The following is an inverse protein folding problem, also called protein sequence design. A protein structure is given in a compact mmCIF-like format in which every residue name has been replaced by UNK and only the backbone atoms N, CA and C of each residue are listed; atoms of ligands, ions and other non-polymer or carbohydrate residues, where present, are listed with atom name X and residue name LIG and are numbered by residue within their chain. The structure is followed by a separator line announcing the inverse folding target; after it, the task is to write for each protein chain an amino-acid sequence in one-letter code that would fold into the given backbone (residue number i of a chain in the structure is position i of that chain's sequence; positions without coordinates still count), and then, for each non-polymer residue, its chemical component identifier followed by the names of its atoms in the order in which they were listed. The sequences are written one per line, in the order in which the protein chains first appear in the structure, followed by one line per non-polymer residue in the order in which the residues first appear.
data_IF_945023240721
#
_entry.id   IF_945023240721
#
_cell.length_a   1.000
_cell.length_b   1.000
_cell.length_c   1.000
_cell.angle_alpha   90.00
_cell.angle_beta   90.00
_cell.angle_gamma   90.00
#
_symmetry.space_group_name_H-M   'P 1'
#
loop_
_entity.id
_entity.type
_entity.pdbx_description
1 polymer ?
#
# COMPACT_ATOMS: atom_id res chain seq x y z
N UNK A 1 -17.34 1.83 -11.81
CA UNK A 1 -16.74 1.15 -11.77
C UNK A 1 -15.92 1.34 -10.14
N UNK A 2 -14.79 2.31 -10.76
CA UNK A 2 -14.48 3.17 -9.71
C UNK A 2 -15.03 3.78 -8.91
N UNK A 3 -16.10 4.73 -9.13
CA UNK A 3 -16.72 5.71 -8.61
C UNK A 3 -17.63 5.17 -7.30
N UNK A 4 -18.20 3.79 -7.89
CA UNK A 4 -18.99 2.65 -7.05
C UNK A 4 -18.40 2.29 -5.81
N UNK A 5 -17.20 1.87 -6.03
CA UNK A 5 -16.15 1.66 -5.42
C UNK A 5 -15.78 2.30 -4.03
N UNK A 6 -15.55 3.49 -4.32
CA UNK A 6 -15.15 5.07 -3.99
C UNK A 6 -16.60 5.02 -2.95
N UNK A 7 -17.41 4.59 -3.42
CA UNK A 7 -18.77 5.23 -2.34
C UNK A 7 -19.19 3.75 -1.73
N UNK A 8 -18.14 2.74 -1.91
CA UNK A 8 -18.64 1.57 -1.35
C UNK A 8 -18.85 1.26 0.34
N UNK A 9 -19.73 1.58 1.07
CA UNK A 9 -19.88 1.26 2.34
C UNK A 9 -18.58 0.62 3.30
N UNK A 10 -17.61 1.77 3.25
CA UNK A 10 -16.00 0.97 4.02
C UNK A 10 -15.91 -0.30 5.31
N UNK A 11 -17.31 -0.75 5.66
CA UNK A 11 -17.56 -1.89 6.71
C UNK A 11 -17.17 -3.13 6.15
N UNK A 12 -17.29 -3.33 4.75
CA UNK A 12 -16.52 -4.51 4.12
C UNK A 12 -15.36 -4.50 3.55
N UNK A 13 -14.80 -5.57 3.95
CA UNK A 13 -13.08 -5.37 3.29
C UNK A 13 -13.35 -5.84 1.83
N UNK A 14 -12.27 -5.11 1.14
CA UNK A 14 -12.04 -4.64 -0.16
C UNK A 14 -11.50 -6.33 -0.33
N UNK A 15 -11.81 -7.20 -1.36
CA UNK A 15 -10.69 -8.43 -2.13
C UNK A 15 -9.76 -7.97 -2.74
N UNK A 16 -8.67 -8.99 -3.38
CA UNK A 16 -7.32 -8.61 -3.53
C UNK A 16 -8.17 -8.10 -5.06
N UNK A 17 -8.67 -9.06 -5.49
CA UNK A 17 -8.97 -9.52 -6.66
C UNK A 17 -10.31 -8.59 -7.42
N UNK A 18 -10.92 -7.45 -6.54
CA UNK A 18 -11.63 -6.86 -6.35
C UNK A 18 -10.73 -5.70 -7.04
N UNK A 19 -9.76 -5.07 -6.34
CA UNK A 19 -8.70 -4.18 -6.19
C UNK A 19 -7.82 -4.22 -7.93
N UNK A 20 -7.58 -5.58 -8.08
CA UNK A 20 -6.97 -6.07 -9.21
C UNK A 20 -7.63 -5.30 -10.36
N UNK A 21 -8.98 -5.36 -10.60
CA UNK A 21 -9.72 -5.16 -11.43
C UNK A 21 -9.87 -3.40 -11.85
N UNK A 22 -9.85 -2.82 -11.07
CA UNK A 22 -9.90 -1.64 -10.63
C UNK A 22 -8.60 -0.14 -10.87
N UNK A 23 -7.64 -0.46 -10.36
CA UNK A 23 -6.63 -0.52 -10.32
C UNK A 23 -5.67 -0.16 -11.80
N UNK A 24 -4.98 1.15 -11.82
CA UNK A 24 -4.53 1.24 -13.09
C UNK A 24 -3.72 0.48 -13.23
N UNK A 25 -3.52 0.38 -15.56
CA UNK A 25 -3.39 -0.37 -16.10
C UNK A 25 -1.08 -0.56 -15.56
N UNK A 26 -0.53 0.71 -14.98
CA UNK A 26 0.54 0.57 -14.36
C UNK A 26 0.51 0.68 -12.90
N UNK A 27 -0.17 -0.25 -12.40
CA UNK A 27 -0.11 -0.38 -10.58
C UNK A 27 -0.28 -2.51 -11.20
N UNK A 28 0.28 -2.74 -9.91
CA UNK A 28 0.43 -4.07 -9.21
C UNK A 28 -0.29 -4.17 -8.15
N UNK A 29 -0.82 -5.37 -7.87
CA UNK A 29 -1.34 -5.63 -6.64
C UNK A 29 -1.13 -6.98 -5.84
N UNK A 30 -0.37 -7.37 -4.89
CA UNK A 30 0.16 -8.53 -4.67
C UNK A 30 0.28 -8.41 -2.76
N UNK A 31 0.35 -9.56 -2.71
CA UNK A 31 0.33 -9.84 -0.53
C UNK A 31 2.00 -9.88 -0.78
N UNK A 32 2.10 -9.05 0.65
CA UNK A 32 3.18 -8.83 1.03
C UNK A 32 4.30 -9.96 0.72
N UNK A 33 4.12 -11.82 1.29
CA UNK A 33 4.69 -12.75 1.36
C UNK A 33 4.94 -13.10 0.41
N UNK A 34 4.28 -12.98 -0.61
CA UNK A 34 4.68 -13.42 -1.98
C UNK A 34 5.86 -12.24 -3.15
N UNK A 35 6.26 -11.53 -2.18
CA UNK A 35 7.34 -10.68 -2.42
C UNK A 35 8.57 -11.13 -1.85
N UNK A 36 8.62 -12.34 -1.34
CA UNK A 36 10.16 -12.96 -0.84
C UNK A 36 10.51 -13.67 -2.32
N UNK A 37 10.12 -14.03 -3.04
CA UNK A 37 10.78 -14.54 -3.95
C UNK A 37 11.89 -13.30 -5.13
N UNK A 38 11.35 -12.26 -4.79
CA UNK A 38 12.07 -11.31 -5.47
C UNK A 38 13.43 -10.74 -4.98
N UNK A 39 14.42 -10.23 -5.75
CA UNK A 39 15.55 -9.80 -4.84
C UNK A 39 16.00 -8.36 -4.97
N UNK A 40 14.86 -7.57 -6.05
CA UNK A 40 15.22 -6.29 -6.44
C UNK A 40 13.37 -6.05 -6.22
N UNK A 41 13.31 -4.67 -6.09
CA UNK A 41 12.74 -3.52 -6.09
C UNK A 41 11.61 -3.98 -7.96
N UNK A 42 12.78 -3.51 -8.96
CA UNK A 42 12.50 -3.96 -10.23
C UNK A 42 11.88 -4.85 -10.58
N UNK A 43 12.85 -6.15 -9.84
CA UNK A 43 11.62 -7.43 -10.35
C UNK A 43 9.99 -7.50 -9.59
N UNK A 44 10.37 -7.25 -8.76
CA UNK A 44 8.95 -7.56 -7.87
C UNK A 44 8.00 -6.41 -8.98
N UNK A 45 7.87 -5.43 -9.04
CA UNK A 45 7.12 -4.81 -9.90
C UNK A 45 7.04 -5.13 -11.40
N UNK A 46 7.76 -5.92 -11.84
CA UNK A 46 7.71 -6.84 -13.31
C UNK A 46 7.04 -5.22 -14.64
N UNK A 47 7.80 -4.54 -14.75
CA UNK A 47 7.55 -3.24 -15.67
C UNK A 47 6.50 -1.93 -14.82
N UNK A 48 5.64 -2.37 -13.54
CA UNK A 48 4.93 -2.06 -13.12
C UNK A 48 5.54 -0.57 -12.38
N UNK A 49 4.72 0.98 -12.36
CA UNK A 49 5.74 2.25 -12.05
C UNK A 49 5.17 1.73 -10.52
N UNK A 50 4.19 1.43 -10.16
CA UNK A 50 3.61 1.12 -8.82
C UNK A 50 2.69 -0.36 -8.19
N UNK A 51 2.83 -0.42 -6.85
CA UNK A 51 2.35 -1.63 -6.45
C UNK A 51 1.52 -1.14 -5.27
N UNK A 52 0.16 -1.79 -5.36
CA UNK A 52 -0.34 -1.97 -3.91
C UNK A 52 -0.34 -3.25 -3.39
N UNK A 53 0.46 -3.29 -1.69
CA UNK A 53 0.65 -4.42 -1.12
C UNK A 53 0.05 -4.45 -0.01
N UNK A 54 -0.64 -5.87 0.42
CA UNK A 54 -1.10 -6.15 1.51
C UNK A 54 -0.41 -7.06 2.27
N UNK A 55 -0.76 -6.21 3.37
CA UNK A 55 -0.19 -7.34 4.64
C UNK A 55 -1.29 -7.59 5.14
N UNK A 56 -0.67 -9.34 5.16
CA UNK A 56 -1.51 -10.19 6.33
C UNK A 56 -1.77 -10.15 7.41
N UNK A 57 -2.50 -9.76 7.54
CA UNK A 57 -2.44 -10.10 9.17
C UNK A 57 -3.47 -11.20 9.93
N UNK A 58 -2.14 -12.21 10.04
CA UNK A 58 -2.69 -13.97 10.66
C UNK A 58 -2.75 -13.72 11.93
N UNK A 59 -3.93 -14.09 12.18
CA UNK A 59 -4.89 -14.64 13.45
C UNK A 59 -4.21 -15.96 13.50
N UNK A 60 -3.45 -16.32 14.28
CA UNK A 60 -2.74 -17.06 14.70
C UNK A 60 -3.68 -18.19 15.87
N UNK A 61 -3.76 -18.00 16.56
CA UNK A 61 -4.98 -17.90 17.41
C UNK A 61 -6.39 -19.36 16.64
N UNK A 62 -6.64 -18.20 16.09
CA UNK A 62 -8.34 -18.71 14.96
C UNK A 62 -7.49 -19.71 13.81
N UNK A 63 -6.30 -19.15 13.15
CA UNK A 63 -6.16 -20.17 12.22
C UNK A 63 -6.42 -19.29 10.82
N UNK A 64 -6.99 -18.14 10.75
CA UNK A 64 -7.98 -17.28 9.56
C UNK A 64 -6.90 -15.94 9.27
N UNK A 65 -6.73 -15.64 7.98
CA UNK A 65 -6.49 -14.26 7.80
C UNK A 65 -7.41 -13.25 8.49
N UNK A 66 -7.50 -12.51 9.71
CA UNK A 66 -7.74 -11.56 9.93
C UNK A 66 -8.07 -10.68 8.87
N UNK A 67 -9.69 -10.60 8.85
CA UNK A 67 -10.17 -9.69 7.29
C UNK A 67 -9.82 -8.06 7.61
N UNK A 68 -8.69 -7.76 8.73
CA UNK A 68 -8.47 -6.08 8.57
C UNK A 68 -7.11 -6.43 8.16
N UNK A 69 -6.75 -6.51 6.72
CA UNK A 69 -5.57 -6.61 6.19
C UNK A 69 -5.12 -4.89 5.95
N UNK A 70 -3.85 -5.20 6.28
CA UNK A 70 -3.57 -3.38 5.73
C UNK A 70 -2.89 -3.01 4.35
N UNK A 71 -3.42 -1.94 3.60
CA UNK A 71 -2.51 -1.89 2.45
C UNK A 71 -1.69 -0.82 2.43
N UNK A 72 -0.79 -1.02 1.73
CA UNK A 72 0.13 0.40 1.41
C UNK A 72 0.61 -0.06 0.12
N UNK A 73 1.23 1.43 -0.67
CA UNK A 73 1.39 1.32 -1.97
C UNK A 73 3.21 2.07 -1.63
N UNK A 74 4.05 1.30 -3.00
CA UNK A 74 5.05 1.25 -2.88
C UNK A 74 5.31 2.04 -4.63
N UNK A 75 5.60 3.01 -4.54
CA UNK A 75 5.57 4.13 -5.93
C UNK A 75 7.09 4.62 -6.53
N UNK A 76 7.56 3.64 -7.78
CA UNK A 76 8.70 3.97 -8.20
C UNK A 76 8.35 4.61 -9.84
N UNK A 77 7.30 5.57 -9.68
CA UNK A 77 7.26 6.81 -10.55
C UNK A 77 8.30 7.79 -11.10
N UNK A 78 8.52 8.19 -9.74
CA UNK A 78 9.51 9.62 -9.35
C UNK A 78 11.10 8.95 -9.53
N UNK A 79 11.43 10.32 -9.27
CA UNK A 79 13.02 9.64 -8.68
C UNK A 79 13.39 8.83 -7.62
N UNK A 80 12.81 9.16 -6.78
CA UNK A 80 12.68 8.43 -5.40
C UNK A 80 11.84 7.45 -5.36
N UNK A 81 12.23 5.99 -4.53
CA UNK A 81 10.87 5.34 -4.23
C UNK A 81 10.12 6.28 -3.16
N UNK A 82 8.51 5.94 -3.49
CA UNK A 82 7.65 5.94 -2.48
C UNK A 82 7.15 4.95 -1.49
N UNK A 83 7.65 5.11 -0.21
CA UNK A 83 6.40 3.68 0.84
C UNK A 83 5.17 4.90 1.12
N UNK A 84 3.96 4.87 0.44
CA UNK A 84 2.55 5.33 1.39
C UNK A 84 2.21 4.30 2.26
N UNK A 85 1.69 5.12 3.02
CA UNK A 85 0.61 4.75 3.92
C UNK A 85 -0.09 5.58 4.47
N UNK A 86 -1.30 4.91 4.69
CA UNK A 86 -2.67 6.09 4.98
C UNK A 86 -2.47 6.60 6.76
N UNK A 87 -1.87 5.77 7.54
CA UNK A 87 -1.69 5.84 8.48
C UNK A 87 -0.49 6.17 9.33
N UNK A 88 0.23 7.01 7.98
CA UNK A 88 1.24 7.38 8.58
C UNK A 88 2.49 7.17 8.95
N UNK A 89 2.47 5.98 9.45
CA UNK A 89 3.13 4.93 10.02
C UNK A 89 4.65 4.66 9.39
N UNK A 90 5.64 4.55 10.63
CA UNK A 90 6.70 4.03 9.72
C UNK A 90 7.00 2.62 8.99
N UNK A 91 7.68 2.30 7.81
CA UNK A 91 7.72 0.93 7.99
C UNK A 91 7.92 -0.25 8.59
N UNK A 92 8.90 0.14 9.76
CA UNK A 92 9.37 -0.18 10.59
C UNK A 92 8.34 -0.86 11.85
N UNK A 93 7.42 0.15 11.83
CA UNK A 93 5.92 0.07 12.81
C UNK A 93 5.06 -0.80 12.25
N UNK A 94 4.99 -0.89 10.74
CA UNK A 94 4.17 -1.73 10.08
C UNK A 94 4.09 -3.03 10.19
N UNK A 95 5.64 -3.56 9.49
CA UNK A 95 5.95 -4.60 9.96
C UNK A 95 5.86 -5.36 11.03
N UNK A 96 6.36 -4.47 12.41
CA UNK A 96 5.96 -5.27 13.31
C UNK A 96 4.85 -5.64 13.72
N UNK A 97 3.41 -4.27 13.14
CA UNK A 97 2.25 -4.38 14.00
C UNK A 97 1.57 -5.59 13.24
N UNK A 98 1.81 -5.94 11.81
CA UNK A 98 1.38 -6.85 10.98
C UNK A 98 2.05 -7.77 11.44
N UNK A 99 3.16 -8.13 12.19
CA UNK A 99 3.84 -9.36 12.46
C UNK A 99 4.73 -9.89 11.20
N UNK A 100 4.75 -9.16 9.92
CA UNK A 100 5.57 -9.56 8.66
C UNK A 100 6.84 -9.83 8.75
N UNK A 101 7.68 -10.14 8.01
CA UNK A 101 9.05 -10.75 8.15
C UNK A 101 9.81 -9.28 7.04
N UNK A 102 10.70 -8.94 8.36
CA UNK A 102 11.16 -7.24 8.26
C UNK A 102 12.30 -7.27 6.87
N UNK A 103 12.37 -8.30 6.60
CA UNK A 103 13.58 -8.55 5.54
C UNK A 103 13.40 -8.59 4.36
N UNK A 104 11.88 -8.86 3.94
CA UNK A 104 11.60 -8.59 2.01
C UNK A 104 11.44 -6.86 2.28
N UNK A 105 11.01 -6.16 2.70
CA UNK A 105 10.96 -4.73 2.98
C UNK A 105 12.87 -3.84 2.72
N UNK A 106 13.07 -4.18 4.08
CA UNK A 106 14.95 -4.14 3.76
C UNK A 106 15.38 -4.61 2.60
N UNK A 107 15.21 -5.73 1.97
CA UNK A 107 16.10 -6.28 0.68
C UNK A 107 15.76 -5.24 -0.55
N UNK A 108 13.93 -5.13 -0.83
CA UNK A 108 12.85 -4.30 -1.91
C UNK A 108 13.63 -2.97 -1.65
N UNK A 109 13.89 -2.31 -0.48
CA UNK A 109 13.75 -0.62 -0.31
C UNK A 109 14.76 -0.34 -0.18
N UNK A 110 15.63 -1.07 0.95
CA UNK A 110 16.69 -0.62 0.89
C UNK A 110 16.89 0.67 2.02
N UNK A 111 17.65 1.75 2.09
CA UNK A 111 17.24 2.67 3.38
C UNK A 111 16.84 4.07 2.43
N UNK A 112 17.01 3.92 1.11
CA UNK A 112 16.74 5.16 0.34
C UNK A 112 15.63 5.18 -0.18
N UNK A 113 14.33 5.89 0.26
CA UNK A 113 12.96 6.02 0.27
C UNK A 113 12.41 7.04 0.71
N UNK A 114 10.97 7.87 0.27
CA UNK A 114 10.74 8.77 0.84
C UNK A 114 8.88 7.90 1.60
N UNK A 115 8.78 8.10 2.95
CA UNK A 115 7.79 8.21 3.23
C UNK A 115 6.74 9.35 3.47
N UNK A 116 5.24 8.60 3.49
CA UNK A 116 4.58 9.91 4.46
C UNK A 116 4.57 9.74 5.84
N UNK A 117 4.41 10.60 6.69
CA UNK A 117 4.41 11.01 7.56
C UNK A 117 3.35 11.84 8.52
N UNK A 118 2.49 11.79 7.79
CA UNK A 118 0.80 11.99 7.99
C UNK A 118 0.08 11.32 8.18
N UNK A 119 -1.07 11.03 9.01
CA UNK A 119 -1.56 10.34 8.72
C UNK A 119 -3.51 10.75 7.99
N UNK A 120 -3.59 9.96 7.01
CA UNK A 120 -4.78 10.29 6.05
C UNK A 120 -6.42 9.67 6.75
N UNK A 121 -5.94 8.42 7.15
CA UNK A 121 -7.45 7.81 7.86
C UNK A 121 -7.05 7.89 9.22
N UNK A 122 -8.15 8.14 10.31
CA UNK A 122 -8.69 8.18 11.29
C UNK A 122 -8.45 6.62 12.49
N UNK A 123 -7.29 6.47 13.36
CA UNK A 123 -6.98 5.61 14.34
C UNK A 123 -8.56 5.20 14.22
N UNK A 124 -8.56 3.77 14.10
CA UNK A 124 -9.49 2.35 14.40
C UNK A 124 -10.83 2.68 13.27
N UNK A 125 -10.52 3.54 12.07
CA UNK A 125 -11.49 3.18 10.85
C UNK A 125 -10.75 2.51 10.34
N UNK A 126 -10.52 1.19 10.41
CA UNK A 126 -9.38 0.08 9.82
C UNK A 126 -9.65 0.12 8.64
N UNK A 127 -10.44 0.22 7.57
CA UNK A 127 -10.90 -0.26 6.04
C UNK A 127 -10.93 0.50 5.57
N UNK A 128 -10.26 2.03 5.18
CA UNK A 128 -10.25 3.06 4.00
C UNK A 128 -8.96 3.19 3.56
N UNK A 129 -7.39 2.34 3.89
CA UNK A 129 -6.71 2.14 3.75
C UNK A 129 -6.26 1.81 2.24
N UNK A 130 -6.94 1.04 1.35
CA UNK A 130 -7.10 0.77 0.03
C UNK A 130 -7.34 1.42 -0.79
N UNK A 131 -8.74 3.10 -0.53
CA UNK A 131 -9.16 3.90 -0.64
C UNK A 131 -7.63 4.88 -0.91
N UNK A 132 -6.63 5.27 -0.41
CA UNK A 132 -5.92 6.10 -0.39
C UNK A 132 -4.69 5.50 -1.16
N UNK A 133 -4.72 4.49 -1.30
CA UNK A 133 -3.82 3.58 -1.98
C UNK A 133 -4.22 3.65 -3.44
N UNK A 134 -5.30 3.66 -3.61
CA UNK A 134 -5.71 3.67 -4.85
C UNK A 134 -5.63 4.85 -5.46
N UNK A 135 -6.45 5.85 -5.07
CA UNK A 135 -5.88 7.69 -5.12
C UNK A 135 -4.54 7.98 -5.13
N UNK A 136 -3.75 7.53 -5.00
CA UNK A 136 -2.20 7.79 -5.10
C UNK A 136 -1.71 6.88 -5.81
N UNK A 137 -2.31 5.62 -6.53
CA UNK A 137 -1.82 4.95 -7.51
C UNK A 137 -2.12 5.56 -8.80
N UNK A 138 -3.16 6.46 -8.62
CA UNK A 138 -3.95 6.85 -9.78
C UNK A 138 -3.01 8.72 -9.97
N UNK A 139 -2.35 8.53 -8.96
CA UNK A 139 -1.85 10.21 -9.01
C UNK A 139 0.05 9.91 -9.04
N UNK A 140 0.05 8.49 -9.30
CA UNK A 140 1.46 7.90 -9.32
C UNK A 140 2.65 9.34 -9.79
N UNK A 141 2.37 9.38 -10.82
CA UNK A 141 3.04 10.43 -12.05
C UNK A 141 3.22 11.56 -11.15
N UNK A 142 2.45 12.00 -10.03
CA UNK A 142 2.30 13.23 -9.75
C UNK A 142 3.84 13.93 -9.14
N UNK A 143 3.95 14.80 -9.27
CA UNK A 143 5.30 15.42 -8.73
C UNK A 143 4.99 15.90 -7.43
N UNK A 144 5.50 15.54 -6.23
CA UNK A 144 5.36 15.91 -5.02
C UNK A 144 6.15 17.29 -5.02
N UNK A 145 5.47 18.59 -3.86
CA UNK A 145 6.10 19.34 -3.36
C UNK A 145 6.43 19.23 -1.87
N UNK A 146 7.61 19.68 -1.38
CA UNK A 146 7.67 19.66 -0.17
C UNK A 146 5.99 19.97 0.64
N UNK A 147 5.94 19.25 2.01
CA UNK A 147 5.01 19.21 2.70
C UNK A 147 3.95 18.69 1.90
N UNK A 148 3.42 17.96 0.93
CA UNK A 148 2.42 17.46 0.03
C UNK A 148 2.08 16.29 0.96
N UNK A 149 0.58 16.28 0.41
CA UNK A 149 0.21 14.49 1.21
C UNK A 149 -0.15 13.91 -0.04
N UNK A 150 1.24 13.81 -0.83
CA UNK A 150 1.14 12.90 -2.04
C UNK A 150 -0.27 13.19 -2.84
N UNK A 151 -0.44 13.94 -3.32
CA UNK A 151 -1.29 14.91 -4.18
C UNK A 151 -2.96 14.07 -3.32
N UNK A 152 -2.59 13.72 -2.21
CA UNK A 152 -3.99 13.36 -1.62
C UNK A 152 -4.63 14.90 -1.02
N UNK A 153 -4.24 15.84 -0.87
CA UNK A 153 -4.92 16.71 -0.21
C UNK A 153 -5.49 17.53 -1.24
N UNK A 154 -5.87 16.76 -2.61
CA UNK A 154 -6.65 17.01 -3.62
C UNK A 154 -8.14 16.61 -3.92
N UNK A 155 -8.06 15.57 -3.51
CA UNK A 155 -8.42 14.29 -3.30
C UNK A 155 -10.56 14.95 -2.48
#
# INVERSE_FOLDING_TARGET
MLAELIQRNVKEPLSIEMLRKVVPKWCKVSFYDKLAKYRTLAQALQGAKCMIVLYNIHDRKKNTLNKAGHFILINNAGKKVEYFSSSGWSVAKELDVTRSDPNIFKRLLGNSFIQNTVALEKQGDSNDCWRFCLARAILADMLLAPGDHFGLSHI
#
